data_IF_079043739949
#
_entry.id   IF_079043739949
#
_cell.length_a   1.000
_cell.length_b   1.000
_cell.length_c   1.000
_cell.angle_alpha   90.00
_cell.angle_beta   90.00
_cell.angle_gamma   90.00
#
_symmetry.space_group_name_H-M   'P 1'
#
loop_
_entity.id
_entity.type
_entity.pdbx_description
1 polymer ?
#
# COMPACT_ATOMS: atom_id res chain seq x y z
N UNK A 1 0.83 -19.24 -4.74
CA UNK A 1 2.69 -18.52 -4.70
C UNK A 1 2.03 -17.60 -5.37
N UNK A 2 2.91 -16.36 -5.28
CA UNK A 2 2.76 -14.94 -5.75
C UNK A 2 4.53 -14.99 -6.94
N UNK A 3 4.88 -15.80 -7.23
CA UNK A 3 6.36 -15.97 -7.62
C UNK A 3 6.38 -16.36 -9.51
N UNK A 4 5.09 -16.61 -9.82
CA UNK A 4 4.65 -16.47 -11.30
C UNK A 4 4.60 -15.20 -12.06
N UNK A 5 5.28 -14.83 -13.42
CA UNK A 5 5.05 -13.51 -13.79
C UNK A 5 4.31 -12.95 -14.81
N UNK A 6 2.90 -13.82 -14.58
CA UNK A 6 1.38 -13.17 -14.66
C UNK A 6 1.29 -12.44 -13.44
N UNK A 7 1.42 -13.26 -12.48
CA UNK A 7 0.94 -12.16 -11.01
C UNK A 7 1.55 -11.02 -10.79
N UNK A 8 2.70 -10.99 -11.40
CA UNK A 8 2.97 -9.07 -11.16
C UNK A 8 2.77 -8.69 -12.12
N UNK A 9 2.37 -8.87 -13.34
CA UNK A 9 1.74 -7.97 -14.18
C UNK A 9 0.05 -7.58 -14.08
N UNK A 10 -0.92 -8.67 -13.66
CA UNK A 10 -1.61 -9.04 -13.04
C UNK A 10 -1.62 -7.77 -11.65
N UNK A 11 -0.91 -8.05 -10.90
CA UNK A 11 -0.96 -6.80 -9.68
C UNK A 11 -1.06 -5.50 -9.78
N UNK A 12 0.55 -4.93 -10.75
CA UNK A 12 0.65 -3.99 -11.56
C UNK A 12 -0.87 -3.16 -11.74
N UNK A 13 -1.39 -3.88 -13.10
CA UNK A 13 -2.57 -3.43 -13.51
C UNK A 13 -3.28 -3.38 -12.62
N UNK A 14 -3.80 -4.17 -11.50
CA UNK A 14 -5.23 -3.78 -10.59
C UNK A 14 -4.48 -2.62 -9.11
N UNK A 15 -3.14 -2.28 -9.21
CA UNK A 15 -2.73 -1.35 -8.39
C UNK A 15 -2.95 -0.22 -9.25
N UNK A 16 -2.93 0.31 -10.59
CA UNK A 16 -3.29 0.97 -11.48
C UNK A 16 -4.82 1.05 -11.50
N UNK A 17 -5.21 0.66 -11.46
CA UNK A 17 -6.83 0.71 -11.03
C UNK A 17 -7.27 1.78 -9.74
N UNK A 18 -6.60 0.97 -8.63
CA UNK A 18 -6.62 1.60 -7.15
C UNK A 18 -6.14 2.65 -6.97
N UNK A 19 -4.57 2.69 -7.70
CA UNK A 19 -4.65 4.37 -7.88
C UNK A 19 -4.58 5.51 -8.68
N UNK A 20 -5.68 5.19 -9.31
CA UNK A 20 -6.39 6.30 -10.01
C UNK A 20 -6.37 7.31 -9.37
N UNK A 21 -6.26 8.61 -9.95
CA UNK A 21 -6.46 9.89 -9.20
C UNK A 21 -8.02 10.59 -8.97
N UNK A 22 -7.82 10.42 -7.56
CA UNK A 22 -9.36 10.69 -7.40
C UNK A 22 -9.90 12.28 -7.67
N UNK A 23 -11.63 12.27 -7.76
CA UNK A 23 -12.11 13.60 -8.36
C UNK A 23 -11.77 14.63 -7.05
N UNK A 24 -11.61 14.15 -6.02
CA UNK A 24 -10.67 15.41 -5.35
C UNK A 24 -9.50 15.84 -5.61
N UNK A 25 -8.51 15.75 -6.45
CA UNK A 25 -7.27 15.42 -6.35
C UNK A 25 -6.75 15.13 -5.43
N UNK A 26 -6.89 14.25 -4.25
CA UNK A 26 -6.13 13.97 -3.18
C UNK A 26 -5.26 12.54 -3.71
N UNK A 27 -4.05 12.06 -3.59
CA UNK A 27 -3.19 10.99 -4.11
C UNK A 27 -3.97 9.78 -3.38
N UNK A 28 -4.19 8.73 -4.34
CA UNK A 28 -4.18 6.99 -3.74
C UNK A 28 -2.72 7.02 -2.96
N UNK A 29 -3.16 5.95 -2.17
CA UNK A 29 -1.98 5.77 -1.54
C UNK A 29 -2.42 4.01 -1.17
N UNK A 30 -1.52 3.24 -1.93
CA UNK A 30 -1.28 1.74 -1.88
C UNK A 30 -0.57 1.15 -0.32
N UNK A 31 -0.86 0.33 0.69
CA UNK A 31 -0.20 -0.44 1.77
C UNK A 31 -0.34 -1.91 1.74
N UNK A 32 0.83 -2.37 2.05
CA UNK A 32 1.02 -3.69 2.32
C UNK A 32 1.96 -3.76 3.52
N UNK A 33 0.92 -4.54 4.41
CA UNK A 33 1.48 -5.07 5.57
C UNK A 33 2.28 -6.28 5.40
N UNK A 34 3.58 -5.84 5.84
CA UNK A 34 5.08 -7.29 5.75
C UNK A 34 5.44 -7.84 7.42
N UNK A 35 5.64 -8.62 7.16
CA UNK A 35 6.24 -9.47 9.30
C UNK A 35 7.48 -9.20 8.26
N UNK A 36 8.01 -8.53 9.73
CA UNK A 36 9.85 -8.65 9.79
C UNK A 36 10.22 -9.72 10.22
N UNK A 37 11.08 -10.24 9.50
CA UNK A 37 12.27 -11.91 9.47
C UNK A 37 11.74 -12.80 9.19
N UNK A 38 10.32 -12.72 7.84
CA UNK A 38 10.02 -13.73 7.68
C UNK A 38 9.81 -13.82 6.14
N UNK A 39 9.53 -14.87 5.10
CA UNK A 39 9.41 -14.80 3.67
C UNK A 39 8.83 -13.98 3.52
N UNK A 40 7.76 -13.23 3.80
CA UNK A 40 6.97 -12.00 3.66
C UNK A 40 7.76 -10.74 3.29
N UNK A 41 8.88 -10.81 4.18
CA UNK A 41 10.20 -9.87 3.93
C UNK A 41 11.04 -9.99 2.52
N UNK A 42 10.93 -10.98 1.72
CA UNK A 42 11.53 -11.70 0.51
C UNK A 42 10.67 -11.00 -0.74
N UNK A 43 9.42 -11.56 -0.47
CA UNK A 43 8.33 -11.12 -1.36
C UNK A 43 8.30 -9.33 -1.64
N UNK A 44 8.28 -9.29 -0.65
CA UNK A 44 8.45 -7.58 -0.58
C UNK A 44 9.16 -6.82 -1.08
N UNK A 45 10.48 -7.10 -0.86
CA UNK A 45 11.37 -6.41 -1.76
C UNK A 45 11.60 -6.79 -3.44
N UNK A 46 10.92 -8.50 -3.83
CA UNK A 46 11.19 -8.65 -4.96
C UNK A 46 9.46 -7.30 -5.89
N UNK A 47 8.43 -7.43 -4.84
CA UNK A 47 7.45 -6.25 -5.40
C UNK A 47 7.87 -4.90 -5.18
N UNK A 48 8.88 -4.80 -4.43
CA UNK A 48 9.08 -3.24 -4.98
C UNK A 48 10.34 -3.28 -5.98
N UNK A 49 11.13 -3.92 -6.41
CA UNK A 49 11.60 -3.74 -7.34
C UNK A 49 10.97 -3.93 -8.53
N UNK A 50 9.88 -4.60 -8.62
CA UNK A 50 8.81 -4.67 -10.08
C UNK A 50 8.41 -3.44 -9.80
N UNK A 51 7.51 -3.15 -9.30
CA UNK A 51 6.82 -1.92 -9.12
C UNK A 51 7.76 -0.76 -8.97
N UNK A 52 8.93 -0.99 -8.85
CA UNK A 52 9.94 0.50 -9.20
C UNK A 52 10.43 0.51 -10.83
N UNK A 53 10.55 -0.90 -10.84
CA UNK A 53 10.77 -0.89 -12.68
C UNK A 53 9.60 -0.67 -13.69
N UNK A 54 8.50 -0.77 -13.06
CA UNK A 54 7.29 -0.26 -13.72
C UNK A 54 6.62 1.37 -13.25
N UNK A 55 7.50 1.63 -12.81
CA UNK A 55 7.30 3.56 -12.55
C UNK A 55 6.70 4.01 -11.44
N UNK A 56 6.16 2.95 -10.65
CA UNK A 56 5.56 3.08 -9.36
C UNK A 56 6.31 3.52 -8.15
N UNK A 57 6.00 4.68 -7.29
CA UNK A 57 7.08 5.38 -6.18
C UNK A 57 6.33 3.97 -5.16
N UNK A 58 7.73 3.45 -4.03
CA UNK A 58 7.17 2.42 -3.31
C UNK A 58 8.46 3.06 -1.70
N UNK A 59 7.63 2.84 -0.64
CA UNK A 59 8.65 2.92 0.14
C UNK A 59 8.38 2.53 1.19
N UNK A 60 9.02 2.06 1.89
CA UNK A 60 9.47 0.68 2.79
C UNK A 60 9.21 1.58 4.51
N UNK A 61 8.18 1.46 5.63
CA UNK A 61 8.24 2.50 6.53
C UNK A 61 7.91 1.33 7.90
N UNK A 62 8.92 1.59 8.33
CA UNK A 62 9.09 0.98 10.27
C UNK A 62 7.46 1.03 11.03
N UNK A 63 6.53 0.34 11.54
CA UNK A 63 5.54 0.45 11.97
C UNK A 63 5.95 1.42 13.08
N UNK A 64 7.39 1.67 13.74
CA UNK A 64 7.59 2.62 14.98
C UNK A 64 7.47 3.65 14.51
N UNK A 65 8.15 4.09 12.91
CA UNK A 65 7.58 5.26 12.40
C UNK A 65 6.57 6.10 12.54
N UNK A 66 5.57 5.07 12.22
CA UNK A 66 4.33 5.49 11.35
C UNK A 66 3.63 6.32 12.39
N UNK A 67 3.81 5.70 13.79
CA UNK A 67 3.06 6.51 14.61
C UNK A 67 3.89 8.50 15.05
N UNK A 68 4.65 8.44 14.25
CA UNK A 68 5.35 9.96 15.09
C UNK A 68 4.95 11.16 13.80
N UNK A 69 4.26 10.92 12.67
CA UNK A 69 3.84 11.60 11.34
C UNK A 69 2.47 11.96 11.12
N UNK A 70 1.95 11.57 12.37
CA UNK A 70 0.14 11.64 11.88
C UNK A 70 -0.58 12.12 12.70
N UNK A 71 -0.73 13.51 13.25
CA UNK A 71 -2.35 13.65 13.63
C UNK A 71 -3.04 13.29 12.80
N UNK A 72 -3.63 11.76 13.21
CA UNK A 72 -4.69 11.26 12.25
C UNK A 72 -5.82 11.69 12.88
N UNK A 73 -6.04 12.92 11.95
CA UNK A 73 -7.48 13.60 11.11
C UNK A 73 -7.95 12.09 10.54
N UNK A 74 -8.82 11.12 11.69
CA UNK A 74 -9.28 9.98 10.85
C UNK A 74 -10.65 10.47 10.60
N UNK A 75 -11.55 9.70 9.24
CA UNK A 75 -12.56 10.04 8.76
C UNK A 75 -13.43 10.68 10.34
N UNK A 76 -14.44 11.44 10.20
CA UNK A 76 -15.65 11.68 11.15
C UNK A 76 -16.82 10.79 11.18
N UNK A 77 -16.15 9.46 11.48
CA UNK A 77 -16.86 8.30 11.95
C UNK A 77 -17.85 8.54 13.13
N UNK A 78 -18.49 9.65 13.45
CA UNK A 78 -19.78 9.53 14.26
C UNK A 78 -20.33 8.24 14.10
N UNK A 79 -20.07 8.01 15.49
CA UNK A 79 -21.11 6.55 15.98
C UNK A 79 -22.14 7.06 15.67
N UNK A 80 -23.10 6.53 15.18
CA UNK A 80 -25.04 7.19 15.27
C UNK A 80 -24.80 6.58 17.24
N UNK A 81 -24.95 7.47 17.71
CA UNK A 81 -25.69 7.79 19.18
C UNK A 81 -27.03 6.68 19.06
N UNK A 82 -27.46 5.79 19.40
CA UNK A 82 -28.70 5.27 19.56
C UNK A 82 -29.32 6.19 19.89
N UNK A 83 -30.48 6.49 19.68
CA UNK A 83 -32.07 6.31 20.55
C UNK A 83 -32.54 5.10 20.98
#
# INVERSE_FOLDING_TARGET
MSGTFGSRQEEAQRLGRVLRPKADGRTAHFYTVVSRDTLDSEYAAHRQRFLAEQGYAYTIVDAADLAGRGEVNGPDWVEPTAD
#
